data_IF_590071011792
#
_entry.id   IF_590071011792
#
_cell.length_a   1.000
_cell.length_b   1.000
_cell.length_c   1.000
_cell.angle_alpha   90.00
_cell.angle_beta   90.00
_cell.angle_gamma   90.00
#
_symmetry.space_group_name_H-M   'P 1'
#
loop_
_entity.id
_entity.type
_entity.pdbx_description
1 polymer ?
#
# COMPACT_ATOMS: atom_id res chain seq x y z
N UNK A 1 0.13 3.20 -14.14
CA UNK A 1 0.35 2.59 -13.00
C UNK A 1 -0.59 3.25 -12.00
N UNK A 2 -1.39 2.81 -10.85
CA UNK A 2 -1.86 3.16 -10.37
C UNK A 2 -1.39 3.85 -9.11
N UNK A 3 -1.80 4.93 -8.35
CA UNK A 3 -1.45 5.49 -7.59
C UNK A 3 -2.61 5.27 -6.23
N UNK A 4 -2.29 5.05 -4.96
CA UNK A 4 -3.27 5.05 -3.69
C UNK A 4 -2.42 6.21 -2.63
N UNK A 5 -3.23 6.11 -1.83
CA UNK A 5 -2.89 6.99 -0.65
C UNK A 5 -2.08 5.89 0.25
N UNK A 6 -0.92 6.36 0.84
CA UNK A 6 -0.60 5.24 1.99
C UNK A 6 0.16 6.21 3.09
N UNK A 7 0.47 5.43 3.90
CA UNK A 7 0.71 6.24 5.28
C UNK A 7 2.01 5.35 5.63
N UNK A 8 3.31 6.40 5.14
CA UNK A 8 4.70 5.72 5.11
C UNK A 8 4.86 5.27 6.86
N UNK A 9 4.78 6.24 7.79
CA UNK A 9 4.93 5.55 9.22
C UNK A 9 4.02 4.60 9.65
N UNK A 10 2.85 3.97 8.62
CA UNK A 10 2.13 2.54 9.33
C UNK A 10 3.31 1.01 8.88
N UNK A 11 4.04 1.08 8.99
CA UNK A 11 4.85 -0.43 8.36
C UNK A 11 5.03 -1.46 9.46
N UNK A 12 4.89 -2.46 9.05
CA UNK A 12 5.03 -3.60 9.53
C UNK A 12 6.59 -4.24 9.89
N UNK A 13 7.21 -4.99 11.12
CA UNK A 13 8.31 -5.42 11.10
C UNK A 13 9.39 -5.52 10.49
N UNK A 14 8.94 -5.65 9.16
CA UNK A 14 9.57 -5.87 7.91
C UNK A 14 9.79 -4.89 6.74
N UNK A 15 9.51 -3.60 7.71
CA UNK A 15 9.71 -2.32 7.10
C UNK A 15 8.47 -2.05 5.90
N UNK A 16 7.45 -3.15 5.58
CA UNK A 16 6.47 -2.73 4.49
C UNK A 16 5.32 -1.71 5.18
N UNK A 17 4.74 -1.38 3.91
CA UNK A 17 3.77 -0.19 4.51
C UNK A 17 2.40 -1.24 4.48
N UNK A 18 1.72 -0.96 5.75
CA UNK A 18 0.62 -1.65 5.07
C UNK A 18 -0.54 -0.73 4.79
N UNK A 19 -1.12 -1.33 3.70
CA UNK A 19 -2.60 -1.03 3.03
C UNK A 19 -3.79 -1.07 3.78
N UNK A 20 -3.76 -0.78 4.51
CA UNK A 20 -5.46 -1.11 5.73
C UNK A 20 -5.84 -0.09 6.19
N UNK A 21 -4.78 1.63 6.31
CA UNK A 21 -5.36 2.82 6.28
C UNK A 21 -7.00 3.36 5.40
N UNK A 22 -7.60 3.62 6.76
CA UNK A 22 -8.62 4.39 5.68
C UNK A 22 -8.58 5.08 4.55
N UNK A 23 -7.64 5.78 3.90
CA UNK A 23 -6.84 6.74 2.88
C UNK A 23 -7.07 5.50 2.07
N UNK A 24 -6.39 4.27 2.16
CA UNK A 24 -5.77 3.61 0.87
C UNK A 24 -6.76 2.93 0.79
N UNK A 25 -7.70 2.58 1.92
CA UNK A 25 -9.06 1.19 1.37
C UNK A 25 -10.36 2.32 0.47
N UNK A 26 -10.18 3.94 0.94
CA UNK A 26 -10.88 4.47 0.20
C UNK A 26 -10.10 4.63 -1.29
N UNK A 27 -9.13 5.25 -1.50
CA UNK A 27 -8.50 5.20 -2.95
C UNK A 27 -8.96 3.67 -3.43
N UNK A 28 -8.58 2.41 -3.31
CA UNK A 28 -9.08 1.36 -3.49
C UNK A 28 -10.27 0.89 -4.15
N UNK A 29 -11.39 1.74 -3.67
CA UNK A 29 -12.30 1.62 -3.70
C UNK A 29 -12.73 2.48 -4.94
N UNK A 30 -12.45 3.50 -5.02
CA UNK A 30 -12.71 4.59 -5.59
C UNK A 30 -12.50 4.13 -6.99
N UNK A 31 -11.02 4.15 -6.66
CA UNK A 31 -10.04 3.48 -9.13
C UNK A 31 -10.72 2.11 -8.95
N UNK A 32 -11.50 1.07 -8.12
CA UNK A 32 -11.70 -0.11 -8.68
C UNK A 32 -10.27 -1.37 -8.41
N UNK A 33 -9.59 -1.02 -8.01
CA UNK A 33 -8.18 -1.38 -7.72
C UNK A 33 -8.39 -2.92 -6.93
N UNK A 34 -7.87 -3.97 -7.08
CA UNK A 34 -8.09 -5.16 -6.49
C UNK A 34 -6.31 -5.45 -6.48
N UNK A 35 -6.28 -5.69 -5.02
CA UNK A 35 -4.77 -6.14 -4.65
C UNK A 35 -4.36 -7.47 -4.85
N UNK A 36 -3.51 -7.89 -5.69
CA UNK A 36 -2.75 -8.90 -5.39
C UNK A 36 -1.77 -9.28 -5.29
N UNK A 37 -0.72 -10.34 -4.87
CA UNK A 37 0.45 -10.18 -5.22
C UNK A 37 1.04 -9.92 -6.04
N UNK A 38 2.34 -9.21 -6.22
CA UNK A 38 3.17 -8.59 -7.24
C UNK A 38 2.70 -7.54 -7.78
N UNK A 39 1.37 -7.06 -7.47
CA UNK A 39 0.80 -5.34 -8.02
C UNK A 39 1.98 -4.73 -8.10
N UNK A 40 2.52 -3.88 -8.95
CA UNK A 40 2.76 -2.70 -8.89
C UNK A 40 2.33 -1.75 -9.04
N UNK A 41 2.53 -0.62 -7.90
CA UNK A 41 1.40 0.36 -7.14
C UNK A 41 2.29 1.73 -6.86
N UNK A 42 1.62 3.01 -7.31
CA UNK A 42 2.93 4.27 -6.95
C UNK A 42 1.81 3.73 -5.13
N UNK A 43 2.50 4.29 -4.14
CA UNK A 43 2.08 5.12 -2.90
C UNK A 43 2.22 6.53 -2.60
N UNK A 44 1.68 6.81 -2.27
CA UNK A 44 1.30 8.74 -2.43
C UNK A 44 1.03 9.12 -0.66
N UNK A 45 1.96 9.86 -0.08
CA UNK A 45 0.89 10.08 1.23
C UNK A 45 0.68 11.59 1.43
N UNK A 46 -0.03 13.15 2.24
CA UNK A 46 -0.33 14.17 1.66
C UNK A 46 0.74 15.03 1.67
N UNK A 47 1.97 14.63 2.20
CA UNK A 47 3.29 15.41 1.95
C UNK A 47 4.01 15.54 0.90
N UNK A 48 3.99 14.91 -0.22
CA UNK A 48 4.21 14.69 -1.70
C UNK A 48 4.92 13.35 -2.11
N UNK A 49 5.31 12.82 -1.10
CA UNK A 49 6.24 11.36 -0.89
C UNK A 49 5.40 10.90 -1.49
N UNK A 50 6.48 10.12 -2.54
CA UNK A 50 6.00 8.95 -3.70
C UNK A 50 6.75 7.79 -4.21
N UNK A 51 6.66 6.74 -3.78
CA UNK A 51 7.82 5.29 -3.87
C UNK A 51 6.58 4.39 -4.36
N UNK A 52 7.48 3.78 -5.63
CA UNK A 52 6.79 2.74 -6.11
C UNK A 52 6.86 1.75 -5.17
N UNK A 53 5.57 0.33 -4.96
CA UNK A 53 5.53 -0.37 -4.25
C UNK A 53 5.25 -1.57 -4.86
N UNK A 54 5.63 -2.51 -4.12
CA UNK A 54 5.57 -4.10 -5.15
C UNK A 54 4.14 -4.73 -3.66
N UNK A 55 2.73 -5.17 -3.82
CA UNK A 55 2.19 -5.53 -3.30
C UNK A 55 2.79 -7.34 -2.96
N UNK A 56 2.24 -7.53 -1.41
CA UNK A 56 2.22 -8.64 -1.08
C UNK A 56 1.19 -8.93 -0.04
N UNK A 57 0.78 -9.96 0.41
CA UNK A 57 0.17 -10.04 1.67
C UNK A 57 1.38 -10.65 2.36
N UNK A 58 0.60 -10.17 4.04
CA UNK A 58 1.64 -10.62 5.47
C UNK A 58 0.40 -11.43 5.69
N UNK A 59 0.96 -12.87 5.91
CA UNK A 59 0.28 -14.00 6.49
C UNK A 59 0.60 -13.82 8.20
N UNK A 60 1.51 -12.99 8.70
CA UNK A 60 1.46 -12.35 10.10
C UNK A 60 0.42 -11.97 10.67
N UNK A 61 0.19 -10.76 9.39
CA UNK A 61 -0.80 -9.79 10.20
C UNK A 61 -2.20 -10.04 9.45
N UNK A 62 -2.10 -10.74 8.64
CA UNK A 62 -3.14 -11.18 7.50
C UNK A 62 -4.00 -9.46 7.11
N UNK A 63 -3.46 -9.06 6.23
CA UNK A 63 -3.24 -7.67 5.35
C UNK A 63 -2.49 -8.13 4.66
N UNK A 64 -2.39 -6.88 3.58
CA UNK A 64 -2.27 -6.72 2.25
C UNK A 64 -1.33 -5.54 2.87
N UNK A 65 -0.01 -5.52 2.50
CA UNK A 65 1.42 -4.88 2.53
C UNK A 65 1.96 -4.61 0.82
N UNK A 66 2.89 -3.51 0.87
CA UNK A 66 3.35 -3.16 -0.07
C UNK A 66 5.24 -3.32 0.57
N UNK A 67 5.97 -3.76 -0.42
CA UNK A 67 7.45 -3.72 0.04
C UNK A 67 7.72 -2.19 -0.88
N UNK A 68 8.65 -1.37 -0.28
CA UNK A 68 9.06 -0.17 -1.12
C UNK A 68 10.81 -0.36 -0.82
N UNK A 69 11.76 0.64 -1.81
CA UNK A 69 12.77 0.17 -1.61
C UNK A 69 13.29 1.17 -0.99
#
# INVERSE_FOLDING_TARGET
MNKIFADFNNSDEHGRVRLNNHGTLNDLREKNIILEGDLEIILSDDDGLETKGIVRFSNEEDIWVAEID
#
